data_IF_018295665350
#
_entry.id   IF_018295665350
#
_cell.length_a   1.000
_cell.length_b   1.000
_cell.length_c   1.000
_cell.angle_alpha   90.00
_cell.angle_beta   90.00
_cell.angle_gamma   90.00
#
_symmetry.space_group_name_H-M   'P 1'
#
loop_
_entity.id
_entity.type
_entity.pdbx_description
1 polymer ?
#
# COMPACT_ATOMS: atom_id res chain seq x y z
N UNK A 1 -5.36 61.50 29.57
CA UNK A 1 -4.65 61.59 28.20
C UNK A 1 -4.89 60.06 27.99
N UNK A 2 -6.20 59.74 26.67
CA UNK A 2 -6.39 58.57 26.67
C UNK A 2 -5.93 58.23 25.11
N UNK A 3 -5.05 56.75 25.55
CA UNK A 3 -4.36 56.26 23.90
C UNK A 3 -5.09 54.71 24.22
N UNK A 4 -6.35 54.60 22.73
CA UNK A 4 -6.95 53.45 22.51
C UNK A 4 -6.08 52.49 21.62
N UNK A 5 -5.56 51.56 21.55
CA UNK A 5 -5.23 50.66 20.71
C UNK A 5 -6.15 49.68 20.11
N UNK A 6 -6.82 50.09 18.89
CA UNK A 6 -7.57 48.82 18.48
C UNK A 6 -6.95 47.93 17.71
N UNK A 7 -6.85 47.12 17.87
CA UNK A 7 -6.12 45.68 17.05
C UNK A 7 -7.46 45.17 16.57
N UNK A 8 -6.92 45.21 14.98
CA UNK A 8 -7.63 44.74 14.21
C UNK A 8 -7.08 43.15 13.85
N UNK A 9 -7.87 41.88 14.02
CA UNK A 9 -7.00 40.75 14.29
C UNK A 9 -8.23 39.90 12.92
N UNK A 10 -7.83 40.05 11.70
CA UNK A 10 -8.23 39.66 10.42
C UNK A 10 -8.06 38.00 10.49
N UNK A 11 -8.97 36.93 11.28
CA UNK A 11 -8.69 35.52 10.80
C UNK A 11 -8.66 35.28 9.59
N UNK A 12 -8.25 35.18 8.72
CA UNK A 12 -8.28 34.45 7.22
C UNK A 12 -8.49 33.03 7.39
N UNK A 13 -9.65 32.58 8.26
CA UNK A 13 -9.90 30.80 7.78
C UNK A 13 -10.27 30.41 6.15
N UNK A 14 -9.03 29.76 6.12
CA UNK A 14 -9.49 28.85 4.30
C UNK A 14 -9.64 28.16 4.84
N UNK A 15 -11.27 27.26 4.58
CA UNK A 15 -11.56 26.53 4.48
C UNK A 15 -11.73 25.54 2.88
N UNK A 16 -10.45 24.77 2.34
CA UNK A 16 -10.32 24.44 1.35
C UNK A 16 -11.66 22.97 1.50
N UNK A 17 -12.78 23.01 1.25
CA UNK A 17 -13.52 21.88 0.77
C UNK A 17 -12.57 20.56 -0.50
N UNK A 18 -11.88 19.79 0.65
CA UNK A 18 -11.51 18.74 -0.38
C UNK A 18 -12.96 18.29 -1.30
N UNK A 19 -13.27 18.17 -2.50
CA UNK A 19 -14.47 17.60 -3.45
C UNK A 19 -14.31 16.13 -3.11
N UNK A 20 -14.92 15.16 -3.18
CA UNK A 20 -14.46 13.65 -3.18
C UNK A 20 -14.42 13.06 -4.11
N UNK A 21 -13.03 13.00 -4.70
CA UNK A 21 -12.51 12.51 -6.54
C UNK A 21 -13.94 11.53 -6.60
N UNK A 22 -14.46 11.03 -7.26
CA UNK A 22 -14.65 9.75 -8.41
C UNK A 22 -13.42 8.61 -8.25
N UNK A 23 -13.42 8.18 -7.22
CA UNK A 23 -12.18 7.31 -6.83
C UNK A 23 -12.80 5.90 -8.20
N UNK A 24 -12.56 5.27 -9.16
CA UNK A 24 -12.17 4.34 -9.37
C UNK A 24 -12.07 3.35 -8.42
N UNK A 25 -13.40 2.64 -8.52
CA UNK A 25 -14.05 1.38 -7.17
C UNK A 25 -13.01 0.24 -7.58
N UNK A 26 -12.89 0.50 -9.08
CA UNK A 26 -12.24 -1.67 -9.63
C UNK A 26 -10.25 -1.44 -9.32
N UNK A 27 -10.15 -0.68 -9.05
CA UNK A 27 -8.44 -0.67 -8.73
C UNK A 27 -8.00 -0.31 -7.30
N UNK A 28 -7.09 -1.34 -7.15
CA UNK A 28 -6.20 -1.01 -5.32
C UNK A 28 -4.86 -0.25 -6.21
N UNK A 29 -4.26 0.00 -5.55
CA UNK A 29 -2.44 0.45 -5.53
C UNK A 29 -1.69 -0.12 -4.26
N UNK A 30 -1.29 -1.55 -4.84
CA UNK A 30 -0.26 -2.45 -3.69
C UNK A 30 0.96 -1.53 -3.72
N UNK A 31 1.41 -1.38 -2.96
CA UNK A 31 2.92 -1.21 -2.61
C UNK A 31 3.41 -2.45 -1.49
N UNK A 32 4.46 -2.90 -2.11
CA UNK A 32 5.50 -3.79 -1.41
C UNK A 32 6.82 -2.99 -1.08
N UNK A 33 7.17 -3.61 0.26
CA UNK A 33 8.49 -2.78 0.56
C UNK A 33 9.20 -3.76 1.21
N UNK A 34 10.70 -3.43 1.41
CA UNK A 34 11.88 -3.87 2.22
C UNK A 34 11.97 -2.80 2.93
N UNK A 35 11.18 -3.35 4.72
CA UNK A 35 11.16 -2.21 5.27
C UNK A 35 13.03 -2.12 6.21
N UNK A 36 13.68 -2.82 5.92
CA UNK A 36 15.30 -2.97 6.38
C UNK A 36 16.25 -2.08 5.80
N UNK A 37 15.58 -1.61 4.28
CA UNK A 37 16.38 -0.91 3.24
C UNK A 37 15.43 0.54 3.12
N UNK A 38 14.25 0.58 3.22
CA UNK A 38 13.33 1.61 2.93
C UNK A 38 12.63 1.82 1.44
N UNK A 39 13.55 1.07 0.64
CA UNK A 39 13.19 0.74 -0.02
C UNK A 39 11.32 0.00 -0.99
N UNK A 40 10.79 0.60 -1.79
CA UNK A 40 9.38 0.41 -2.09
C UNK A 40 9.22 -0.33 -3.59
N UNK A 41 8.00 -0.23 -4.47
CA UNK A 41 7.76 -0.17 -5.55
C UNK A 41 6.06 -0.65 -5.28
N UNK A 42 5.47 0.03 -5.91
CA UNK A 42 3.99 0.24 -6.47
C UNK A 42 3.43 -0.27 -7.47
N UNK A 43 2.44 -0.95 -7.77
CA UNK A 43 1.11 -1.24 -8.70
C UNK A 43 -0.15 -0.82 -8.80
N UNK A 44 -0.64 -0.62 -9.64
CA UNK A 44 -2.12 -0.76 -9.63
C UNK A 44 -2.96 -1.60 -10.29
N UNK A 45 -3.59 -2.38 -8.99
CA UNK A 45 -4.06 -3.60 -9.88
C UNK A 45 -5.21 -3.80 -9.80
N UNK A 46 -5.98 -4.02 -10.94
CA UNK A 46 -7.76 -4.33 -10.92
C UNK A 46 -7.71 -5.18 -9.84
N UNK A 47 -9.39 -4.97 -9.48
CA UNK A 47 -10.34 -6.14 -8.76
C UNK A 47 -10.95 -7.02 -9.72
N UNK A 48 -10.38 -8.03 -10.22
CA UNK A 48 -10.84 -8.89 -11.34
C UNK A 48 -10.86 -10.03 -10.94
N UNK A 49 -9.77 -10.53 -9.92
CA UNK A 49 -10.43 -12.02 -9.00
C UNK A 49 -8.72 -12.87 -10.00
N UNK A 50 -7.91 -12.23 -11.25
CA UNK A 50 -6.95 -12.78 -11.47
C UNK A 50 -5.83 -13.00 -10.81
N UNK A 51 -5.44 -14.19 -10.84
CA UNK A 51 -4.01 -14.77 -10.38
C UNK A 51 -2.86 -13.33 -11.44
N UNK A 52 -1.76 -13.09 -10.36
CA UNK A 52 -0.54 -12.37 -11.00
C UNK A 52 0.59 -12.84 -10.12
N UNK A 53 1.61 -12.93 -11.26
CA UNK A 53 3.43 -12.98 -10.58
C UNK A 53 4.05 -11.86 -10.37
N UNK A 54 3.67 -11.87 -8.78
CA UNK A 54 4.26 -10.78 -7.70
C UNK A 54 5.68 -10.32 -8.53
N UNK A 55 6.35 -10.70 -8.86
CA UNK A 55 8.14 -10.89 -9.23
C UNK A 55 7.79 -10.01 -10.69
N UNK A 56 6.61 -10.07 -11.88
CA UNK A 56 6.89 -10.36 -12.71
C UNK A 56 6.19 -8.62 -12.74
N UNK A 57 4.89 -8.15 -12.36
CA UNK A 57 4.72 -7.13 -11.61
C UNK A 57 5.63 -5.90 -10.68
N UNK A 58 5.98 -6.27 -9.62
CA UNK A 58 7.06 -5.73 -8.90
C UNK A 58 8.30 -5.81 -8.68
N UNK A 59 8.76 -7.08 -9.36
CA UNK A 59 10.10 -7.22 -9.53
C UNK A 59 11.45 -7.03 -10.23
N UNK A 60 10.77 -5.77 -10.71
CA UNK A 60 11.79 -4.55 -11.48
C UNK A 60 12.53 -3.37 -10.75
N UNK A 61 13.55 -3.32 -10.12
CA UNK A 61 14.09 -2.49 -9.60
C UNK A 61 14.19 -2.27 -8.34
N UNK A 62 14.00 -1.63 -7.26
CA UNK A 62 14.59 -1.23 -6.03
C UNK A 62 14.48 -2.09 -5.20
N UNK A 63 14.29 -3.24 -5.41
CA UNK A 63 13.88 -4.95 -3.90
C UNK A 63 14.74 -5.42 -4.64
N UNK A 64 15.49 -5.28 -5.75
CA UNK A 64 15.94 -6.55 -6.69
C UNK A 64 17.52 -6.32 -5.46
N UNK A 65 17.81 -7.50 -4.43
CA UNK A 65 18.87 -7.48 -4.13
C UNK A 65 19.92 -8.76 -4.31
N UNK A 66 21.57 -8.81 -4.75
CA UNK A 66 21.94 -10.11 -5.17
C UNK A 66 21.31 -10.87 -6.19
N UNK A 67 20.89 -10.31 -6.58
CA UNK A 67 19.80 -10.89 -7.45
C UNK A 67 18.42 -11.96 -7.28
N UNK A 68 17.99 -11.76 -5.76
CA UNK A 68 16.45 -11.86 -5.31
C UNK A 68 15.79 -10.62 -4.93
N UNK A 69 14.50 -11.09 -5.21
CA UNK A 69 13.51 -10.12 -4.82
C UNK A 69 12.64 -9.89 -3.47
N UNK A 70 13.80 -9.00 -2.69
CA UNK A 70 13.53 -9.05 -1.37
C UNK A 70 12.78 -8.33 -0.63
N UNK A 71 11.21 -8.64 -0.37
CA UNK A 71 10.46 -7.90 0.57
C UNK A 71 9.47 -8.21 2.08
N UNK A 72 9.23 -7.24 3.00
CA UNK A 72 9.54 -7.55 4.15
C UNK A 72 7.35 -7.36 4.11
N UNK A 73 7.49 -6.41 4.09
CA UNK A 73 5.68 -6.11 3.88
C UNK A 73 4.94 -5.65 3.07
N UNK A 74 3.69 -5.46 2.77
CA UNK A 74 2.96 -5.15 1.52
C UNK A 74 1.85 -4.17 2.59
N UNK A 75 1.28 -3.23 1.67
CA UNK A 75 0.26 -2.24 2.12
C UNK A 75 -0.63 -1.73 0.91
N UNK A 76 -1.39 -1.38 1.11
CA UNK A 76 -2.63 -0.58 0.06
C UNK A 76 -2.76 0.91 0.30
N UNK A 77 -1.71 1.34 -0.69
CA UNK A 77 -2.21 2.74 -0.77
C UNK A 77 -3.08 3.54 -1.46
N UNK A 78 -3.51 3.34 -2.10
CA UNK A 78 -4.72 3.74 -2.80
C UNK A 78 -6.12 2.42 -2.63
N UNK A 79 -7.19 3.05 -1.28
CA UNK A 79 -7.93 2.05 -1.18
C UNK A 79 -8.69 1.49 -2.90
N UNK A 80 -9.64 0.78 -2.94
CA UNK A 80 -11.35 0.69 -3.38
C UNK A 80 -12.52 -0.04 -2.50
N UNK A 81 -13.70 0.49 -2.45
CA UNK A 81 -14.40 -0.23 -1.59
C UNK A 81 -14.64 -1.28 -1.27
N UNK A 82 -14.34 -2.41 -0.28
CA UNK A 82 -14.35 -3.88 -0.71
C UNK A 82 -13.89 -4.84 -1.44
N UNK A 83 -12.70 -3.82 -1.67
CA UNK A 83 -11.10 -4.40 -2.41
C UNK A 83 -10.51 -5.03 -1.51
N UNK A 84 -10.00 -6.32 -1.72
CA UNK A 84 -9.30 -7.25 -0.87
C UNK A 84 -8.51 -7.68 -2.10
N UNK A 85 -7.06 -7.89 -1.24
CA UNK A 85 -6.00 -8.51 -2.12
C UNK A 85 -5.26 -9.46 -1.24
N UNK A 86 -5.13 -10.88 -1.46
CA UNK A 86 -4.25 -11.74 -0.97
C UNK A 86 -2.91 -12.12 -2.26
N UNK A 87 -1.95 -12.21 -1.00
CA UNK A 87 -0.94 -12.84 -1.82
C UNK A 87 -0.71 -14.24 -1.09
N UNK A 88 -0.10 -15.16 -2.02
CA UNK A 88 0.30 -16.58 -1.34
C UNK A 88 1.82 -17.01 -2.21
N UNK A 89 2.64 -17.75 -1.12
CA UNK A 89 3.69 -17.74 -1.54
C UNK A 89 3.79 -19.31 -2.55
N UNK A 90 5.31 -19.20 -3.35
CA UNK A 90 5.15 -20.48 -4.15
C UNK A 90 4.54 -21.91 -3.84
N UNK A 91 4.60 -22.44 -2.73
CA UNK A 91 3.28 -23.34 -1.70
C UNK A 91 2.02 -23.28 -1.79
N UNK A 92 1.08 -22.11 -2.33
CA UNK A 92 0.10 -22.06 -2.04
C UNK A 92 -0.36 -21.38 -1.10
N UNK A 93 0.65 -21.05 0.40
CA UNK A 93 0.23 -20.70 1.46
C UNK A 93 0.21 -18.99 1.36
N UNK A 94 -1.18 -18.55 2.03
CA UNK A 94 -1.35 -17.11 2.22
C UNK A 94 -0.26 -16.73 2.93
N UNK A 95 0.07 -15.65 2.65
CA UNK A 95 1.35 -14.77 3.18
C UNK A 95 1.02 -13.10 3.64
N UNK A 96 -0.09 -12.71 3.05
CA UNK A 96 -0.70 -11.74 3.39
C UNK A 96 -1.83 -11.64 3.10
N UNK A 97 -2.77 -10.77 3.65
CA UNK A 97 -3.74 -10.42 3.17
C UNK A 97 -4.07 -8.73 3.80
N UNK A 98 -4.70 -8.11 2.57
CA UNK A 98 -4.98 -6.61 2.76
C UNK A 98 -6.07 -6.64 2.19
N UNK A 99 -6.49 -5.18 2.80
CA UNK A 99 -8.20 -4.48 2.47
C UNK A 99 -8.57 -3.51 2.89
N UNK A 100 -9.68 -2.80 2.81
CA UNK A 100 -9.79 -1.25 3.42
C UNK A 100 -9.94 -0.77 4.74
N UNK A 101 -9.73 -2.31 5.61
CA UNK A 101 -10.06 -1.29 7.42
C UNK A 101 -8.05 -1.96 7.37
N UNK A 102 -7.80 -2.93 6.84
CA UNK A 102 -6.78 -3.49 7.32
C UNK A 102 -5.42 -3.60 6.08
N UNK A 103 -4.95 -2.42 5.98
CA UNK A 103 -4.43 -2.11 4.96
C UNK A 103 -2.88 -2.12 4.61
N UNK A 104 -2.27 -3.17 5.59
CA UNK A 104 -1.16 -3.42 5.97
C UNK A 104 -0.74 -5.04 6.52
N UNK A 105 0.24 -5.81 5.69
CA UNK A 105 0.42 -6.75 6.59
C UNK A 105 1.92 -7.15 6.00
N UNK A 106 2.59 -7.84 7.28
CA UNK A 106 3.66 -8.51 7.24
C UNK A 106 4.15 -9.93 6.13
N UNK A 107 4.92 -10.21 5.69
CA UNK A 107 5.02 -11.05 4.50
C UNK A 107 5.45 -11.86 5.12
N UNK A 108 6.55 -12.12 6.14
CA UNK A 108 7.41 -13.50 6.51
C UNK A 108 6.23 -13.78 8.46
N UNK A 109 5.13 -13.49 8.53
CA UNK A 109 4.51 -13.58 9.40
C UNK A 109 4.69 -13.16 10.88
N UNK A 110 5.93 -12.76 11.25
CA UNK A 110 6.31 -12.39 12.27
C UNK A 110 6.45 -10.67 12.66
N UNK A 111 4.95 -10.05 13.04
CA UNK A 111 4.90 -8.45 13.40
C UNK A 111 6.12 -8.20 14.01
N UNK A 112 7.19 -8.52 14.50
CA UNK A 112 7.79 -8.12 15.34
C UNK A 112 9.18 -7.71 14.75
N UNK A 113 9.23 -8.81 14.04
CA UNK A 113 10.97 -8.15 12.86
C UNK A 113 10.59 -8.52 11.82
N UNK A 114 11.28 -6.90 10.78
CA UNK A 114 10.76 -7.02 9.09
C UNK A 114 12.22 -7.98 8.91
N UNK A 115 11.57 -9.51 8.63
CA UNK A 115 12.67 -10.23 8.37
C UNK A 115 12.20 -10.08 6.21
N UNK A 116 13.00 -9.47 5.09
CA UNK A 116 12.89 -9.91 3.97
C UNK A 116 12.97 -11.36 3.67
N UNK A 117 11.66 -11.32 2.67
CA UNK A 117 11.78 -12.91 2.15
C UNK A 117 11.95 -12.59 0.54
N UNK A 118 12.52 -13.83 0.34
CA UNK A 118 12.17 -13.66 -1.72
C UNK A 118 10.96 -13.95 -2.15
N UNK A 119 10.23 -13.33 -2.78
CA UNK A 119 9.36 -13.09 -3.35
C UNK A 119 9.32 -13.57 -4.31
N UNK A 120 9.92 -14.55 -4.98
CA UNK A 120 10.10 -15.37 -6.20
C UNK A 120 9.29 -16.28 -6.15
N UNK A 121 8.18 -16.46 -7.19
CA UNK A 121 7.28 -17.55 -7.64
C UNK A 121 6.01 -17.01 -6.53
N UNK A 122 5.63 -16.17 -5.61
CA UNK A 122 4.38 -15.35 -4.83
C UNK A 122 3.34 -14.77 -6.24
N UNK A 123 1.91 -15.07 -5.79
CA UNK A 123 1.14 -14.57 -6.36
C UNK A 123 0.42 -14.02 -5.98
N UNK A 124 -0.30 -12.69 -6.49
CA UNK A 124 -1.26 -11.76 -5.65
C UNK A 124 -2.72 -12.08 -6.48
N UNK A 125 -3.99 -12.01 -5.88
CA UNK A 125 -5.40 -11.79 -6.50
C UNK A 125 -5.86 -10.81 -6.24
N UNK A 126 -6.59 -9.97 -6.69
CA UNK A 126 -6.83 -8.56 -6.00
C UNK A 126 -8.63 -8.83 -6.14
N UNK A 127 -9.33 -8.61 -5.65
CA UNK A 127 -10.66 -8.69 -6.25
C UNK A 127 -12.07 -7.55 -5.28
N UNK A 128 -13.72 -8.47 -5.42
CA UNK A 128 -14.12 -7.64 -5.06
C UNK A 128 -15.01 -8.59 -3.74
N UNK A 129 -15.45 -8.41 -2.33
CA UNK A 129 -15.68 -9.16 -0.97
C UNK A 129 -17.13 -8.48 -1.67
#
# INVERSE_FOLDING_TARGET
MHISFVIVLSLLTVFTSAAPSRRSNNEVKVQIVNNRTGRSVSKTIPLDNRKRDVAQLFGTGPLISNGKFLASSVQLTRLARGGLCQITDKNDQIIAEIDECNTYDDLDGDHQIANPIDMKGSVIVCGKE
#
